data_IF_111927520092
#
_entry.id   IF_111927520092
#
_cell.length_a   1.000
_cell.length_b   1.000
_cell.length_c   1.000
_cell.angle_alpha   90.00
_cell.angle_beta   90.00
_cell.angle_gamma   90.00
#
_symmetry.space_group_name_H-M   'P 1'
#
loop_
_entity.id
_entity.type
_entity.pdbx_description
1 polymer ?
#
# COMPACT_ATOMS: atom_id res chain seq x y z
N UNK A 1 -8.66 2.86 28.72
CA UNK A 1 -9.31 3.51 27.37
C UNK A 1 -8.14 4.55 26.59
N UNK A 2 -7.89 4.76 26.07
CA UNK A 2 -6.74 5.73 25.18
C UNK A 2 -8.18 7.10 25.25
N UNK A 3 -6.87 8.16 25.17
CA UNK A 3 -7.62 9.11 24.55
C UNK A 3 -8.34 9.80 23.84
N UNK A 4 -7.91 9.19 22.59
CA UNK A 4 -8.68 8.57 21.34
C UNK A 4 -9.73 7.79 20.60
N UNK A 5 -10.39 7.48 20.10
CA UNK A 5 -11.07 6.65 19.71
C UNK A 5 -10.46 5.69 18.93
N UNK A 6 -9.91 4.82 19.02
CA UNK A 6 -9.05 3.85 18.49
C UNK A 6 -8.98 2.91 19.41
N UNK A 7 -8.98 1.18 19.09
CA UNK A 7 -8.73 0.28 19.22
C UNK A 7 -7.33 -0.13 19.65
N UNK A 8 -6.56 -0.40 20.92
CA UNK A 8 -5.68 -0.54 21.48
C UNK A 8 -4.56 -1.92 20.61
N UNK A 9 -3.67 -2.03 21.25
CA UNK A 9 -2.74 -3.28 20.46
C UNK A 9 -3.08 -4.13 21.57
N UNK A 10 -3.81 -4.19 22.84
CA UNK A 10 -4.41 -5.47 23.65
C UNK A 10 -5.47 -5.73 23.18
N UNK A 11 -6.34 -5.09 23.18
CA UNK A 11 -7.53 -5.12 22.29
C UNK A 11 -7.91 -6.54 21.22
N UNK A 12 -6.83 -6.14 20.17
CA UNK A 12 -6.75 -6.30 19.11
C UNK A 12 -6.47 -8.06 19.12
N UNK A 13 -4.86 -8.02 19.99
CA UNK A 13 -4.16 -9.19 20.33
C UNK A 13 -5.24 -10.59 21.06
N UNK A 14 -5.57 -9.91 21.85
CA UNK A 14 -6.92 -10.68 22.79
C UNK A 14 -7.78 -11.12 22.37
N UNK A 15 -8.37 -10.39 20.74
CA UNK A 15 -9.27 -10.68 19.82
C UNK A 15 -10.69 -10.08 20.36
N UNK A 16 -10.63 -9.05 21.80
CA UNK A 16 -11.80 -8.72 22.14
C UNK A 16 -12.59 -7.69 20.73
N UNK A 17 -11.43 -6.78 20.17
CA UNK A 17 -12.09 -6.71 18.93
C UNK A 17 -12.65 -7.52 17.92
N UNK A 18 -13.81 -7.90 18.06
CA UNK A 18 -14.04 -8.96 17.07
C UNK A 18 -15.34 -8.41 17.17
N UNK A 19 -16.12 -9.26 15.97
CA UNK A 19 -17.93 -9.43 15.61
C UNK A 19 -18.95 -9.80 16.98
N UNK A 20 -19.63 -9.60 17.10
CA UNK A 20 -20.36 -10.43 18.16
C UNK A 20 -20.70 -11.51 17.85
N UNK A 21 -20.57 -12.02 16.13
CA UNK A 21 -21.55 -13.08 16.11
C UNK A 21 -20.03 -14.22 16.68
N UNK A 22 -19.08 -13.65 16.00
CA UNK A 22 -18.29 -15.01 16.66
C UNK A 22 -17.65 -14.88 18.62
N UNK A 23 -18.12 -14.45 18.94
CA UNK A 23 -18.37 -14.67 20.14
C UNK A 23 -19.33 -15.64 20.71
N UNK A 24 -20.77 -15.34 20.63
CA UNK A 24 -21.83 -16.25 20.49
C UNK A 24 -21.57 -17.24 19.59
N UNK A 25 -20.64 -17.93 18.58
CA UNK A 25 -20.83 -18.48 17.68
C UNK A 25 -19.66 -19.37 18.31
N UNK A 26 -18.48 -18.91 19.20
CA UNK A 26 -17.63 -19.20 20.28
C UNK A 26 -18.37 -20.31 21.35
N UNK A 27 -18.94 -19.56 21.95
CA UNK A 27 -19.70 -19.59 23.31
C UNK A 27 -21.20 -21.07 22.92
N UNK A 28 -21.88 -20.87 21.75
CA UNK A 28 -22.57 -21.76 21.53
C UNK A 28 -21.82 -23.60 20.84
N UNK A 29 -20.83 -23.30 20.51
CA UNK A 29 -19.78 -24.27 19.88
C UNK A 29 -19.41 -24.79 21.28
N UNK A 30 -18.68 -24.25 22.62
CA UNK A 30 -18.27 -24.85 23.72
C UNK A 30 -19.57 -25.66 23.93
N UNK A 31 -21.03 -25.17 24.53
CA UNK A 31 -22.02 -25.75 24.80
C UNK A 31 -22.58 -26.60 24.48
N UNK A 32 -22.08 -27.15 23.01
CA UNK A 32 -22.52 -28.11 22.21
C UNK A 32 -21.05 -29.17 22.42
N UNK A 33 -20.22 -28.73 22.87
CA UNK A 33 -19.10 -29.71 23.00
C UNK A 33 -17.86 -29.95 21.55
N UNK A 34 -18.13 -28.65 20.90
CA UNK A 34 -17.61 -28.85 19.47
C UNK A 34 -16.97 -27.65 19.33
N UNK A 35 -15.55 -28.59 18.73
CA UNK A 35 -14.30 -27.82 18.44
C UNK A 35 -13.48 -28.44 17.28
N UNK A 36 -14.45 -28.01 15.97
CA UNK A 36 -13.97 -29.30 14.91
C UNK A 36 -12.48 -28.58 14.79
N UNK A 37 -11.11 -29.32 14.02
CA UNK A 37 -10.29 -29.08 12.91
C UNK A 37 -11.22 -28.48 11.78
N UNK A 38 -10.38 -26.94 11.07
CA UNK A 38 -10.80 -27.13 9.85
C UNK A 38 -9.87 -25.89 9.36
N UNK A 39 -9.48 -26.27 8.21
CA UNK A 39 -9.41 -25.71 7.07
C UNK A 39 -9.53 -25.08 6.36
N UNK A 40 -9.00 -23.35 6.73
CA UNK A 40 -9.89 -22.03 5.53
C UNK A 40 -8.93 -21.17 5.25
N UNK A 41 -9.97 -21.00 4.18
CA UNK A 41 -8.94 -19.93 3.10
C UNK A 41 -9.25 -18.59 2.95
N UNK A 42 -8.64 -17.74 3.05
CA UNK A 42 -8.95 -15.94 2.77
C UNK A 42 -8.86 -15.74 1.12
N UNK A 43 -9.90 -15.23 0.57
CA UNK A 43 -10.05 -15.13 -0.75
C UNK A 43 -10.61 -13.80 -1.23
N UNK A 44 -10.18 -13.15 -2.15
CA UNK A 44 -10.63 -12.21 -3.04
C UNK A 44 -11.91 -12.16 -3.75
N UNK A 45 -13.11 -11.46 -4.00
CA UNK A 45 -13.52 -12.13 -4.92
C UNK A 45 -13.89 -10.76 -6.14
N UNK A 46 -14.00 -9.59 -5.60
CA UNK A 46 -14.19 -8.27 -6.30
C UNK A 46 -12.53 -7.97 -5.93
N UNK A 47 -11.59 -7.42 -6.96
CA UNK A 47 -10.76 -6.75 -6.95
C UNK A 47 -11.06 -5.16 -7.48
N UNK A 48 -10.21 -3.93 -7.22
CA UNK A 48 -10.47 -2.78 -7.86
C UNK A 48 -10.21 -2.84 -8.96
N UNK A 49 -9.18 -3.36 -10.05
CA UNK A 49 -8.91 -4.01 -10.83
C UNK A 49 -8.66 -5.46 -11.19
N UNK A 50 -8.04 -6.00 -11.96
CA UNK A 50 -7.78 -7.40 -12.70
C UNK A 50 -7.17 -7.87 -11.96
N UNK A 51 -6.12 -7.27 -10.72
CA UNK A 51 -4.91 -7.86 -10.25
C UNK A 51 -5.18 -7.16 -9.25
N UNK A 52 -4.36 -8.07 -8.28
CA UNK A 52 -4.04 -7.14 -5.96
C UNK A 52 -2.78 -7.25 -5.63
N UNK A 53 -2.14 -6.53 -4.99
CA UNK A 53 -0.78 -6.70 -4.19
C UNK A 53 -1.68 -7.29 -2.98
N UNK A 54 -1.02 -8.24 -2.71
CA UNK A 54 -0.98 -8.67 -1.52
C UNK A 54 0.41 -8.68 -0.23
N UNK A 55 -0.96 -7.12 0.89
CA UNK A 55 -0.16 -7.12 1.90
C UNK A 55 -0.62 -7.14 3.25
N UNK A 56 0.09 -6.81 4.23
CA UNK A 56 -0.45 -6.88 5.67
C UNK A 56 -0.08 -8.30 6.15
N UNK A 57 0.76 -9.02 5.87
CA UNK A 57 0.97 -10.73 6.48
C UNK A 57 1.77 -10.04 7.71
N UNK A 58 2.68 -9.40 7.29
CA UNK A 58 3.42 -8.71 9.29
C UNK A 58 2.43 -8.48 10.35
N UNK A 59 1.38 -8.49 10.19
CA UNK A 59 0.40 -7.36 10.89
C UNK A 59 -0.57 -8.96 11.18
N UNK A 60 -0.90 -9.54 10.30
CA UNK A 60 -1.75 -11.10 10.52
C UNK A 60 -0.79 -12.22 11.24
N UNK A 61 0.55 -12.34 10.84
CA UNK A 61 1.10 -13.18 11.39
C UNK A 61 1.34 -12.98 12.74
N UNK A 62 1.56 -11.96 12.89
CA UNK A 62 1.31 -11.07 14.68
C UNK A 62 0.23 -11.35 15.13
N UNK A 63 -0.52 -11.57 14.84
CA UNK A 63 -1.98 -11.59 15.29
C UNK A 63 -1.97 -12.70 15.41
N UNK A 64 -1.70 -14.13 14.93
CA UNK A 64 -1.95 -15.23 15.14
C UNK A 64 -1.14 -15.74 15.72
N UNK A 65 0.29 -15.28 16.08
CA UNK A 65 1.35 -16.02 16.78
C UNK A 65 0.67 -16.53 18.26
N UNK A 66 1.13 -17.52 18.73
CA UNK A 66 1.22 -18.15 19.90
C UNK A 66 -0.68 -18.51 19.84
N UNK A 67 -1.14 -18.59 18.81
CA UNK A 67 -2.46 -19.90 18.64
C UNK A 67 -2.18 -21.17 18.41
N UNK A 68 -2.71 -22.46 18.74
CA UNK A 68 -2.48 -23.49 17.81
C UNK A 68 -3.05 -23.70 16.79
N UNK A 69 -2.63 -23.03 15.44
CA UNK A 69 -3.07 -23.26 14.40
C UNK A 69 -1.42 -23.19 13.53
N UNK A 70 -1.42 -23.84 12.57
CA UNK A 70 -0.60 -23.94 10.87
C UNK A 70 -0.85 -22.03 10.11
N UNK A 71 -0.40 -21.30 9.91
CA UNK A 71 -0.34 -20.55 8.85
C UNK A 71 0.03 -20.86 7.44
N UNK A 72 -0.11 -20.68 6.37
CA UNK A 72 0.19 -20.89 4.90
C UNK A 72 -0.16 -19.35 4.02
N UNK A 73 0.66 -19.19 3.75
CA UNK A 73 0.28 -17.51 2.49
C UNK A 73 1.22 -17.42 1.38
N UNK A 74 0.66 -16.41 0.37
CA UNK A 74 1.48 -16.11 -0.14
C UNK A 74 2.30 -14.99 0.17
N UNK A 75 3.72 -15.02 -0.19
CA UNK A 75 4.73 -14.13 0.26
C UNK A 75 4.04 -12.91 0.40
N UNK A 76 4.32 -12.13 1.22
CA UNK A 76 4.01 -10.28 0.91
C UNK A 76 4.51 -9.80 -0.62
N UNK A 77 3.82 -8.58 -1.02
CA UNK A 77 4.17 -7.93 -2.46
C UNK A 77 3.87 -9.05 -3.40
N UNK A 78 3.25 -10.30 -3.13
CA UNK A 78 2.68 -10.92 -4.40
C UNK A 78 1.46 -10.64 -4.82
N UNK A 79 1.80 -10.61 -6.55
CA UNK A 79 0.31 -10.15 -7.27
C UNK A 79 -0.37 -11.37 -6.53
N UNK A 80 -1.65 -11.47 -6.80
CA UNK A 80 -3.06 -12.18 -6.82
C UNK A 80 -4.22 -11.94 -7.88
N UNK A 81 -4.65 -12.84 -7.97
CA UNK A 81 -6.18 -12.82 -8.79
C UNK A 81 -7.22 -12.95 -7.98
N UNK A 82 -8.36 -12.82 -8.42
CA UNK A 82 -9.44 -12.95 -8.16
C UNK A 82 -10.14 -14.71 -7.86
N UNK A 83 -10.42 -14.91 -5.89
CA UNK A 83 -10.41 -16.35 -5.81
C UNK A 83 -9.49 -17.53 -5.66
N UNK A 84 -8.15 -16.37 -5.68
CA UNK A 84 -7.06 -17.25 -5.40
C UNK A 84 -6.80 -16.67 -3.90
N UNK A 85 -6.32 -18.06 -3.49
CA UNK A 85 -6.35 -18.25 -1.56
C UNK A 85 -4.39 -17.48 -1.57
N UNK A 86 -4.85 -16.06 -0.81
CA UNK A 86 -3.64 -15.66 -0.55
C UNK A 86 -2.94 -15.78 1.17
N UNK A 87 -4.19 -16.50 1.90
CA UNK A 87 -3.42 -17.17 3.39
C UNK A 87 -4.40 -18.26 3.47
N UNK A 88 -4.36 -19.16 4.02
CA UNK A 88 -4.68 -20.62 4.52
C UNK A 88 -4.21 -20.63 6.41
N UNK A 89 -5.42 -20.88 6.88
CA UNK A 89 -5.30 -21.51 8.65
C UNK A 89 -5.72 -22.69 8.50
N UNK A 90 -4.78 -23.63 9.45
CA UNK A 90 -5.50 -24.74 9.45
C UNK A 90 -5.65 -24.97 11.34
N UNK A 91 -6.70 -25.44 11.66
CA UNK A 91 -6.41 -25.39 13.69
C UNK A 91 -7.81 -25.80 13.65
N UNK A 92 -8.19 -25.62 15.23
CA UNK A 92 -9.45 -26.09 15.74
C UNK A 92 -10.15 -24.53 15.86
N UNK A 93 -11.29 -24.37 15.50
CA UNK A 93 -12.39 -23.41 14.47
C UNK A 93 -12.17 -22.39 16.10
N UNK A 94 -12.45 -22.59 17.31
CA UNK A 94 -12.91 -21.64 18.17
C UNK A 94 -11.09 -21.16 18.72
N UNK A 95 -10.16 -22.02 18.11
CA UNK A 95 -9.01 -20.92 18.78
C UNK A 95 -8.64 -19.94 18.16
N UNK A 96 -8.96 -19.37 16.59
CA UNK A 96 -9.05 -18.34 16.37
C UNK A 96 -9.89 -17.86 15.67
N UNK A 97 -11.31 -18.25 15.41
CA UNK A 97 -12.48 -17.81 14.61
C UNK A 97 -12.95 -16.18 15.25
N UNK A 98 -12.59 -16.23 16.82
CA UNK A 98 -12.49 -14.59 17.05
C UNK A 98 -11.70 -13.48 16.54
N UNK A 99 -10.64 -14.10 15.93
CA UNK A 99 -9.84 -12.82 15.14
C UNK A 99 -10.03 -12.55 13.71
N UNK A 100 -11.31 -13.54 13.04
CA UNK A 100 -11.23 -12.99 11.71
C UNK A 100 -11.55 -11.68 11.41
N UNK A 101 -12.05 -10.69 12.24
CA UNK A 101 -12.75 -9.46 12.13
C UNK A 101 -11.10 -8.67 11.88
N UNK A 102 -9.95 -9.04 12.91
CA UNK A 102 -8.70 -8.02 12.68
C UNK A 102 -8.39 -8.45 11.80
N UNK A 103 -8.57 -9.92 11.27
CA UNK A 103 -7.50 -10.36 10.27
C UNK A 103 -7.61 -9.45 8.62
N UNK A 104 -8.76 -9.67 8.53
CA UNK A 104 -9.52 -9.64 7.47
C UNK A 104 -8.55 -7.59 7.55
N UNK A 105 -9.32 -7.01 8.19
CA UNK A 105 -8.86 -5.70 8.60
C UNK A 105 -7.46 -5.28 8.37
N UNK A 106 -6.69 -5.65 8.65
CA UNK A 106 -5.39 -6.39 8.80
C UNK A 106 -4.95 -5.85 6.68
N UNK A 107 -5.38 -7.11 6.33
CA UNK A 107 -5.14 -7.69 5.39
C UNK A 107 -5.87 -6.61 3.80
N UNK A 108 -7.33 -6.31 4.11
CA UNK A 108 -8.32 -5.36 3.44
C UNK A 108 -7.11 -4.35 3.13
N UNK A 109 -7.19 -3.43 3.68
CA UNK A 109 -6.60 -2.00 4.10
C UNK A 109 -5.48 -1.76 3.66
N UNK A 110 -4.08 -2.46 3.81
CA UNK A 110 -2.85 -2.74 2.91
C UNK A 110 -3.00 -2.84 1.94
N UNK A 111 -3.44 -4.08 1.54
CA UNK A 111 -3.47 -4.31 0.13
C UNK A 111 -4.44 -3.70 -1.01
N UNK A 112 -5.32 -3.05 -0.66
CA UNK A 112 -5.75 -1.73 -0.92
C UNK A 112 -5.30 -1.10 -1.13
N UNK A 113 -4.62 -0.31 -0.27
CA UNK A 113 -3.21 0.70 -0.32
C UNK A 113 -1.67 0.43 -1.17
N UNK A 114 -1.08 -0.79 -1.29
CA UNK A 114 -0.47 -1.12 -1.94
C UNK A 114 -0.44 -1.36 -3.76
N UNK A 115 -2.12 -1.76 -3.95
CA UNK A 115 -2.66 -2.25 -5.06
C UNK A 115 -2.44 -0.84 -6.16
N UNK A 116 -3.34 -0.09 -5.20
CA UNK A 116 -3.31 1.62 -5.64
C UNK A 116 -1.54 2.08 -5.67
N UNK A 117 -1.30 1.81 -4.95
CA UNK A 117 0.66 2.50 -5.20
C UNK A 117 1.30 1.85 -6.16
N UNK A 118 0.89 0.45 -6.20
CA UNK A 118 1.35 -0.50 -7.57
C UNK A 118 1.09 0.16 -9.21
N UNK A 119 -0.21 0.27 -8.88
CA UNK A 119 -0.65 0.84 -10.38
C UNK A 119 0.43 2.52 -10.76
N UNK A 120 -0.18 2.75 -9.27
CA UNK A 120 0.37 4.35 -9.76
C UNK A 120 1.90 4.20 -10.01
N UNK A 121 2.49 3.54 -9.24
CA UNK A 121 4.20 3.10 -10.31
C UNK A 121 4.47 3.09 -11.18
N UNK A 122 3.59 1.87 -11.33
CA UNK A 122 3.45 1.40 -12.76
C UNK A 122 3.19 2.48 -14.05
N UNK A 123 2.26 3.46 -13.69
CA UNK A 123 2.16 4.67 -14.85
C UNK A 123 2.84 5.59 -14.40
N UNK A 124 3.86 6.16 -13.60
CA UNK A 124 5.09 6.48 -13.25
C UNK A 124 6.10 6.10 -14.13
N UNK A 125 6.25 5.09 -14.55
CA UNK A 125 7.59 3.81 -15.19
C UNK A 125 8.58 4.46 -14.08
N UNK A 126 9.78 5.48 -14.58
CA UNK A 126 10.75 5.20 -14.16
C UNK A 126 11.06 6.73 -13.04
N UNK A 127 9.94 7.58 -13.21
CA UNK A 127 9.53 8.62 -12.73
C UNK A 127 9.32 8.34 -10.92
N UNK A 128 10.40 9.36 -10.02
CA UNK A 128 10.31 8.69 -8.54
C UNK A 128 8.57 9.54 -8.41
N UNK A 129 8.02 8.55 -7.46
CA UNK A 129 6.60 8.49 -6.39
C UNK A 129 6.86 8.79 -5.01
N UNK A 130 6.29 9.68 -4.29
CA UNK A 130 6.58 10.07 -2.99
C UNK A 130 4.86 9.62 -2.70
N UNK A 131 4.76 9.27 -1.72
CA UNK A 131 3.00 9.11 -0.88
C UNK A 131 3.35 10.10 0.14
N UNK A 132 2.10 11.41 -0.47
CA UNK A 132 1.86 12.36 0.61
C UNK A 132 0.56 12.25 1.68
N UNK A 133 0.20 10.95 1.73
CA UNK A 133 -1.32 10.61 1.58
C UNK A 133 -1.53 10.39 3.36
N UNK A 134 -0.93 10.53 4.46
CA UNK A 134 -1.07 9.82 5.65
C UNK A 134 -2.29 11.21 6.23
N UNK A 135 -2.13 12.33 6.10
CA UNK A 135 -3.25 13.51 6.27
C UNK A 135 -4.49 13.33 5.81
N UNK A 136 -4.26 12.07 5.17
CA UNK A 136 -6.35 12.27 4.68
C UNK A 136 -7.08 10.85 5.20
N UNK A 137 -5.88 10.63 6.20
CA UNK A 137 -6.73 9.30 7.29
C UNK A 137 -6.58 9.38 8.42
N UNK A 138 -6.99 8.57 9.25
CA UNK A 138 -6.97 8.73 10.50
C UNK A 138 -5.83 8.51 11.38
N UNK A 139 -4.81 9.58 12.22
CA UNK A 139 -3.74 9.27 12.54
C UNK A 139 -3.24 8.14 12.98
N UNK A 140 -3.79 7.05 13.59
CA UNK A 140 -3.81 6.00 13.87
C UNK A 140 -3.42 4.59 13.01
N UNK A 141 -3.23 5.00 11.95
CA UNK A 141 -3.02 3.97 10.73
C UNK A 141 -2.04 4.81 9.84
N UNK A 142 -1.25 6.13 10.01
CA UNK A 142 -0.15 6.72 9.75
C UNK A 142 0.68 5.77 8.79
N UNK A 143 1.29 4.71 10.01
CA UNK A 143 2.53 3.85 9.91
C UNK A 143 1.71 2.86 9.00
N UNK A 144 1.00 2.37 9.02
CA UNK A 144 0.29 1.22 8.22
C UNK A 144 0.15 1.55 6.81
N UNK A 145 -0.34 2.78 6.22
CA UNK A 145 -0.47 3.68 4.96
C UNK A 145 1.49 3.21 4.19
N UNK A 146 1.82 4.15 4.90
CA UNK A 146 2.94 4.67 4.44
C UNK A 146 4.06 2.89 4.29
N UNK A 147 3.82 2.59 5.09
CA UNK A 147 4.38 0.83 4.78
C UNK A 147 3.81 0.27 3.38
N UNK A 148 2.38 0.40 3.50
CA UNK A 148 1.53 -0.48 2.44
C UNK A 148 2.21 -0.02 1.02
N UNK A 149 2.01 1.60 1.54
CA UNK A 149 2.21 2.19 -0.47
C UNK A 149 3.76 1.82 -0.85
N UNK A 150 5.01 2.35 0.55
CA UNK A 150 5.94 1.27 0.10
C UNK A 150 6.15 -0.19 -0.38
N UNK A 151 5.24 -1.36 -0.08
CA UNK A 151 5.12 -2.28 -0.85
C UNK A 151 4.88 -2.18 -1.86
N UNK A 152 3.63 -1.12 -2.24
CA UNK A 152 3.58 -1.31 -3.27
C UNK A 152 4.19 -0.36 -4.63
N UNK A 153 5.27 0.10 -3.90
CA UNK A 153 6.62 0.60 -4.82
C UNK A 153 6.87 1.78 -5.04
N UNK A 154 6.05 2.74 -3.95
CA UNK A 154 6.49 4.12 -4.02
C UNK A 154 8.17 4.22 -3.27
N UNK A 155 8.52 5.45 -4.27
CA UNK A 155 9.80 5.83 -3.43
C UNK A 155 10.82 6.45 -2.11
N UNK A 156 9.86 6.93 -1.33
CA UNK A 156 9.11 7.26 0.04
C UNK A 156 8.10 8.15 0.18
N UNK A 157 8.06 8.71 1.18
CA UNK A 157 7.23 9.10 2.47
C UNK A 157 7.50 10.17 2.93
N UNK A 158 5.91 11.35 2.75
CA UNK A 158 6.06 12.67 3.83
C UNK A 158 6.12 12.32 5.36
N UNK A 159 5.66 11.07 5.50
CA UNK A 159 5.30 11.22 6.98
C UNK A 159 6.36 10.80 7.92
N UNK A 160 6.44 11.29 9.12
CA UNK A 160 7.45 10.67 10.17
C UNK A 160 7.15 9.64 11.00
N UNK A 161 5.55 9.22 10.45
CA UNK A 161 5.39 8.07 10.81
C UNK A 161 6.00 6.68 10.26
N UNK A 162 5.85 7.20 9.22
CA UNK A 162 6.54 5.92 7.98
C UNK A 162 7.85 4.83 8.92
N UNK A 163 7.69 3.68 8.50
CA UNK A 163 9.21 2.49 9.00
C UNK A 163 9.87 3.14 9.04
N UNK A 164 10.98 2.47 9.88
CA UNK A 164 12.55 2.66 10.07
C UNK A 164 13.32 2.32 8.13
N UNK A 165 13.76 3.08 7.16
CA UNK A 165 14.31 2.35 6.34
C UNK A 165 13.44 2.86 4.71
N UNK A 166 12.21 3.44 5.47
CA UNK A 166 11.63 4.51 4.28
C UNK A 166 12.15 5.48 3.98
N UNK A 167 12.67 6.39 2.55
CA UNK A 167 13.17 7.06 2.41
C UNK A 167 12.11 8.20 3.03
N UNK A 168 12.14 9.87 3.69
CA UNK A 168 11.54 10.35 3.75
C UNK A 168 11.93 11.66 2.78
N UNK A 169 10.73 12.18 2.23
CA UNK A 169 10.53 13.17 1.09
C UNK A 169 9.31 14.01 1.74
N UNK A 170 10.34 15.35 1.58
CA UNK A 170 9.80 16.38 2.09
C UNK A 170 9.85 17.68 1.13
N UNK A 171 9.26 18.61 0.92
CA UNK A 171 9.79 20.13 0.81
C UNK A 171 9.22 21.08 1.81
N UNK A 172 8.36 22.00 1.38
CA UNK A 172 7.41 23.19 1.51
C UNK A 172 5.85 22.92 2.10
N UNK A 173 5.65 23.37 3.07
CA UNK A 173 3.66 23.96 2.87
C UNK A 173 4.52 25.59 2.19
N UNK A 174 2.93 25.76 1.77
CA UNK A 174 2.73 27.00 1.31
C UNK A 174 2.19 28.08 2.74
N UNK A 175 2.29 27.57 3.77
CA UNK A 175 2.21 27.90 4.79
C UNK A 175 3.73 28.72 5.10
N UNK A 176 4.64 27.58 4.87
CA UNK A 176 5.85 28.34 4.70
C UNK A 176 5.98 29.19 4.00
N UNK A 177 6.25 29.66 3.17
CA UNK A 177 6.04 30.56 2.22
C UNK A 177 5.76 31.82 2.64
N UNK A 178 4.38 31.71 3.02
CA UNK A 178 3.51 32.69 3.63
C UNK A 178 3.84 33.46 4.52
N UNK A 179 4.64 32.82 5.37
CA UNK A 179 5.29 33.14 6.92
C UNK A 179 6.32 34.22 6.51
N UNK A 180 6.77 33.85 5.10
CA UNK A 180 8.12 35.18 5.18
C UNK A 180 7.46 36.02 3.99
N UNK A 181 6.16 36.30 3.41
CA UNK A 181 5.73 37.33 3.20
C UNK A 181 5.90 36.93 1.02
N UNK A 182 7.36 36.87 1.00
CA UNK A 182 7.75 36.81 -0.24
C UNK A 182 8.36 35.44 -0.15
N UNK A 183 7.68 34.89 -1.42
CA UNK A 183 8.64 33.29 -1.67
C UNK A 183 10.02 33.22 -1.80
N UNK A 184 10.91 34.21 -3.04
CA UNK A 184 12.10 34.55 -2.88
C UNK A 184 12.83 34.07 -1.07
N UNK A 185 12.28 35.22 -0.28
CA UNK A 185 12.95 34.99 1.00
C UNK A 185 12.98 33.76 1.70
N UNK A 186 11.64 32.96 1.83
CA UNK A 186 11.23 31.54 1.96
C UNK A 186 12.23 30.79 1.57
N UNK A 187 12.52 30.71 0.06
CA UNK A 187 13.37 29.51 -0.76
C UNK A 187 14.97 29.99 -0.03
N UNK A 188 15.34 31.29 -0.17
CA UNK A 188 16.77 31.31 0.53
C UNK A 188 16.82 31.02 2.07
N UNK A 189 15.49 30.64 2.52
CA UNK A 189 15.62 30.41 4.34
C UNK A 189 15.77 28.89 4.05
N UNK A 190 15.22 28.29 3.26
CA UNK A 190 15.02 26.85 3.28
C UNK A 190 16.45 26.61 2.69
N UNK A 191 16.78 27.21 1.71
CA UNK A 191 18.24 26.72 1.60
C UNK A 191 19.37 26.85 2.21
N UNK A 192 19.58 28.14 3.40
CA UNK A 192 20.48 28.24 4.32
C UNK A 192 20.13 27.23 5.22
N UNK A 193 18.95 26.83 5.81
CA UNK A 193 18.99 25.91 6.97
C UNK A 193 18.41 24.31 6.87
N UNK A 194 17.90 24.33 5.43
CA UNK A 194 17.39 22.95 5.71
C UNK A 194 19.22 21.86 5.29
N UNK A 195 18.35 20.55 5.85
CA UNK A 195 20.17 19.82 6.02
C UNK A 195 20.47 19.36 4.50
N UNK A 196 21.62 19.13 4.15
CA UNK A 196 22.61 19.53 3.27
C UNK A 196 22.15 18.10 2.20
N UNK A 197 21.56 17.00 2.67
CA UNK A 197 20.85 15.82 2.16
C UNK A 197 19.61 16.06 1.83
N UNK A 198 18.95 17.29 1.91
CA UNK A 198 17.91 17.68 1.25
C UNK A 198 17.51 18.18 0.25
N UNK A 199 16.97 17.34 -0.60
CA UNK A 199 17.06 18.30 -2.19
C UNK A 199 16.14 19.52 -2.20
N UNK A 200 16.38 20.78 -3.13
CA UNK A 200 15.93 22.28 -3.00
C UNK A 200 15.10 22.01 -4.23
N UNK A 201 13.76 21.57 -3.68
CA UNK A 201 12.46 21.14 -3.95
C UNK A 201 11.68 22.80 -3.42
N UNK A 202 11.51 23.78 -4.46
CA UNK A 202 11.08 24.84 -4.36
C UNK A 202 9.87 24.91 -4.76
N UNK A 203 8.61 25.31 -3.60
CA UNK A 203 7.48 25.39 -3.87
C UNK A 203 6.89 26.56 -4.74
N UNK A 204 6.29 26.63 -5.79
CA UNK A 204 6.01 27.48 -6.93
C UNK A 204 4.60 27.29 -7.30
N UNK A 205 3.75 28.12 -6.75
CA UNK A 205 1.96 28.84 -6.90
C UNK A 205 1.71 29.14 -5.56
N UNK A 206 2.32 29.38 -4.66
CA UNK A 206 1.87 30.04 -3.56
C UNK A 206 0.94 31.87 -3.93
N UNK A 207 1.66 32.90 -4.22
CA UNK A 207 1.01 33.79 -4.77
C UNK A 207 1.04 34.27 -6.70
N UNK A 208 1.88 33.80 -7.12
CA UNK A 208 1.95 34.03 -8.76
C UNK A 208 1.26 32.95 -9.24
N UNK A 209 1.81 32.68 -10.96
CA UNK A 209 1.49 32.04 -11.83
C UNK A 209 3.21 31.29 -11.34
N UNK A 210 2.43 29.59 -11.71
CA UNK A 210 3.67 28.83 -11.39
C UNK A 210 4.57 29.22 -12.72
N UNK A 211 4.61 29.62 -13.76
CA UNK A 211 5.55 30.00 -14.76
C UNK A 211 6.77 31.15 -14.11
N UNK A 212 6.00 31.68 -13.42
CA UNK A 212 6.96 32.88 -12.57
C UNK A 212 7.78 32.72 -11.47
N UNK A 213 6.89 31.99 -10.49
CA UNK A 213 7.39 31.57 -9.33
C UNK A 213 8.49 30.54 -9.59
N UNK A 214 8.43 29.77 -10.62
CA UNK A 214 9.23 28.74 -11.21
C UNK A 214 10.66 29.19 -11.61
N UNK A 215 10.47 30.16 -12.16
CA UNK A 215 11.83 30.84 -12.91
C UNK A 215 12.69 32.11 -11.59
N UNK A 216 11.76 32.39 -10.93
CA UNK A 216 12.19 32.99 -9.75
C UNK A 216 12.93 32.01 -8.49
N UNK A 217 12.21 30.88 -9.01
CA UNK A 217 12.83 29.90 -7.39
C UNK A 217 14.33 29.06 -8.22
N UNK A 218 14.05 28.64 -9.45
CA UNK A 218 15.58 28.32 -10.35
C UNK A 218 16.86 29.49 -10.51
N UNK A 219 16.23 30.75 -9.97
CA UNK A 219 17.03 31.69 -9.85
C UNK A 219 17.95 31.50 -8.43
N UNK A 220 17.05 31.19 -7.78
CA UNK A 220 17.25 31.15 -6.07
C UNK A 220 18.13 29.83 -6.15
N UNK A 221 18.37 29.00 -6.97
CA UNK A 221 19.02 27.79 -6.87
C UNK A 221 18.51 26.46 -6.18
N UNK A 222 16.96 26.58 -6.68
CA UNK A 222 16.05 25.07 -7.13
C UNK A 222 17.16 24.10 -7.47
N UNK A 223 16.81 22.81 -7.00
CA UNK A 223 17.47 22.01 -7.80
C UNK A 223 15.66 20.85 -8.38
N UNK A 224 14.85 21.19 -7.83
CA UNK A 224 13.39 21.44 -8.62
C UNK A 224 12.57 22.37 -8.31
N UNK A 225 11.21 22.42 -8.91
CA UNK A 225 10.45 23.23 -8.80
C UNK A 225 9.40 22.01 -8.36
N UNK A 226 8.51 22.47 -7.33
CA UNK A 226 7.22 21.67 -7.08
C UNK A 226 6.05 22.96 -7.17
N UNK A 227 4.85 22.21 -8.18
CA UNK A 227 3.57 22.65 -8.43
C UNK A 227 2.52 21.66 -7.61
N UNK A 228 1.54 22.07 -6.83
CA UNK A 228 0.72 21.92 -6.13
C UNK A 228 -0.72 22.57 -6.70
N UNK A 229 -0.59 23.12 -8.02
CA UNK A 229 -1.50 23.42 -8.28
C UNK A 229 -3.36 22.77 -8.21
N UNK A 230 -4.20 23.56 -7.51
CA UNK A 230 -5.46 23.30 -6.77
C UNK A 230 -6.27 22.74 -8.45
N UNK A 231 -7.19 21.89 -8.30
CA UNK A 231 -8.31 21.35 -9.55
C UNK A 231 -8.74 22.87 -9.22
N UNK A 232 -9.08 23.53 -8.82
CA UNK A 232 -10.16 25.12 -8.74
C UNK A 232 -9.49 25.83 -9.32
N UNK A 233 -8.49 25.68 -9.92
CA UNK A 233 -7.78 26.69 -10.97
C UNK A 233 -8.04 26.32 -12.02
N UNK A 234 -7.95 27.64 -13.14
CA UNK A 234 -8.53 27.32 -14.21
C UNK A 234 -7.11 27.06 -15.20
N UNK A 235 -7.13 26.58 -16.17
CA UNK A 235 -6.02 25.70 -17.33
C UNK A 235 -5.94 24.54 -17.55
N UNK A 236 -5.32 24.13 -18.58
CA UNK A 236 -4.77 22.53 -18.84
C UNK A 236 -3.58 22.76 -18.04
N UNK A 237 -3.70 21.51 -16.81
CA UNK A 237 -2.25 21.32 -16.61
C UNK A 237 -1.28 20.72 -17.13
N UNK A 238 -1.37 20.27 -18.50
CA UNK A 238 -0.17 20.08 -19.41
C UNK A 238 0.50 21.58 -19.86
N UNK A 239 -0.65 22.32 -20.30
CA UNK A 239 -0.12 23.35 -20.89
C UNK A 239 0.63 24.24 -19.89
N UNK A 240 0.69 24.18 -18.92
CA UNK A 240 1.16 24.83 -17.35
C UNK A 240 2.24 24.00 -17.40
N UNK A 241 2.52 22.91 -17.75
CA UNK A 241 4.11 22.50 -17.21
C UNK A 241 4.75 22.47 -18.74
N UNK A 242 4.26 22.52 -20.04
CA UNK A 242 5.17 22.64 -21.38
C UNK A 242 5.40 24.40 -21.33
N UNK A 243 4.69 25.32 -20.37
CA UNK A 243 4.85 26.47 -20.60
C UNK A 243 6.07 26.68 -19.29
N UNK A 244 6.51 25.71 -18.16
CA UNK A 244 7.23 26.09 -17.08
C UNK A 244 8.61 25.17 -17.45
N UNK A 245 8.40 24.43 -18.48
CA UNK A 245 9.95 23.77 -18.86
C UNK A 245 10.46 24.52 -19.64
N UNK A 246 9.54 25.56 -20.48
CA UNK A 246 10.45 26.01 -21.78
C UNK A 246 11.10 27.50 -20.91
N UNK A 247 9.82 28.04 -20.27
CA UNK A 247 10.60 28.76 -19.40
C UNK A 247 12.36 28.41 -19.24
N UNK A 248 12.07 28.02 -18.31
CA UNK A 248 13.04 26.96 -17.53
C UNK A 248 14.62 27.05 -18.69
N UNK A 249 14.24 26.02 -19.44
CA UNK A 249 14.73 25.99 -20.51
C UNK A 249 15.77 27.47 -21.28
N UNK A 250 14.53 28.02 -21.84
CA UNK A 250 15.14 29.53 -22.88
C UNK A 250 15.66 30.36 -21.27
N UNK A 251 15.88 30.44 -20.03
CA UNK A 251 16.57 31.02 -19.37
C UNK A 251 17.91 30.09 -18.72
N UNK A 252 17.94 29.24 -19.33
CA UNK A 252 19.37 28.58 -18.89
C UNK A 252 19.41 27.45 -17.79
N UNK A 253 17.78 27.17 -16.83
CA UNK A 253 18.04 25.95 -16.25
C UNK A 253 17.26 24.75 -16.49
N UNK A 254 17.58 24.27 -18.13
CA UNK A 254 17.17 22.78 -18.23
C UNK A 254 17.26 21.56 -17.27
N UNK A 255 18.40 21.83 -16.58
CA UNK A 255 18.61 21.05 -15.32
C UNK A 255 17.57 20.87 -13.74
N UNK A 256 17.08 21.75 -13.90
CA UNK A 256 15.98 21.92 -13.09
C UNK A 256 14.79 20.77 -13.09
N UNK A 257 14.35 20.66 -11.98
CA UNK A 257 13.29 19.56 -12.28
C UNK A 257 12.19 19.64 -12.03
N UNK A 258 11.16 19.46 -12.45
CA UNK A 258 9.69 19.58 -12.37
C UNK A 258 9.01 18.36 -11.11
N UNK A 259 8.65 18.81 -10.09
CA UNK A 259 7.67 17.89 -9.44
C UNK A 259 6.82 18.27 -9.08
N UNK A 260 5.77 17.18 -9.52
CA UNK A 260 4.34 17.79 -9.48
C UNK A 260 3.38 17.10 -8.38
N UNK A 261 2.39 17.53 -7.52
CA UNK A 261 1.47 17.09 -6.52
C UNK A 261 0.11 18.08 -6.88
N UNK A 262 -0.86 17.30 -6.09
CA UNK A 262 -2.14 18.18 -5.79
C UNK A 262 -3.43 17.28 -6.50
N UNK A 263 -3.55 16.15 -5.85
CA UNK A 263 -4.79 15.11 -6.08
C UNK A 263 -4.80 14.63 -7.05
N UNK A 264 -3.56 14.29 -7.72
CA UNK A 264 -2.86 13.73 -9.13
C UNK A 264 -3.70 11.61 -8.63
N UNK A 265 -4.11 11.69 -9.77
CA UNK A 265 -4.59 10.56 -10.15
C UNK A 265 -3.93 9.30 -11.17
N UNK A 266 -4.03 7.98 -11.30
CA UNK A 266 -3.22 7.17 -12.13
C UNK A 266 -2.78 7.47 -13.58
N UNK A 267 -4.14 8.15 -13.68
CA UNK A 267 -4.72 8.96 -15.75
C UNK A 267 -3.62 10.18 -14.99
N UNK A 268 -3.79 11.02 -14.31
CA UNK A 268 -3.23 12.10 -14.30
C UNK A 268 -1.34 12.05 -14.22
N UNK A 269 -0.69 11.01 -13.92
CA UNK A 269 0.47 10.57 -13.78
C UNK A 269 0.81 10.07 -15.28
N UNK A 270 -0.18 9.19 -15.54
CA UNK A 270 0.53 8.95 -17.06
C UNK A 270 0.03 9.68 -18.08
N UNK A 271 -0.52 11.05 -18.29
CA UNK A 271 -0.89 11.84 -18.95
C UNK A 271 0.38 12.78 -18.53
N UNK A 272 0.94 12.66 -17.55
CA UNK A 272 2.54 13.73 -17.54
C UNK A 272 3.80 13.24 -17.30
N UNK A 273 3.83 11.99 -17.06
CA UNK A 273 5.25 11.51 -16.77
C UNK A 273 6.30 11.36 -17.87
N UNK A 274 6.31 11.91 -19.00
CA UNK A 274 6.92 12.22 -20.13
C UNK A 274 7.57 13.94 -19.88
N UNK A 275 6.63 14.84 -19.44
CA UNK A 275 7.47 16.43 -18.90
C UNK A 275 7.76 16.27 -17.17
N UNK A 276 7.18 15.43 -16.35
CA UNK A 276 6.91 15.83 -14.73
C UNK A 276 8.37 14.36 -14.41
N UNK A 277 9.65 14.61 -13.66
CA UNK A 277 10.50 14.42 -13.28
C UNK A 277 10.24 13.65 -11.54
N UNK A 278 9.29 14.20 -11.02
CA UNK A 278 8.40 13.30 -10.07
C UNK A 278 7.29 13.63 -9.31
N UNK A 279 6.90 12.79 -8.73
CA UNK A 279 5.27 12.67 -8.03
C UNK A 279 5.23 12.92 -6.53
N UNK A 280 4.28 13.63 -6.06
CA UNK A 280 3.42 13.72 -4.72
C UNK A 280 1.95 12.84 -5.23
N UNK A 281 2.00 12.19 -4.43
CA UNK A 281 0.53 11.29 -4.37
C UNK A 281 -0.02 11.29 -2.71
N UNK A 282 -1.21 12.00 -3.24
CA UNK A 282 -2.00 11.83 -1.48
C UNK A 282 -2.60 10.78 -1.52
N UNK A 283 -4.09 11.64 -1.84
CA UNK A 283 -5.69 10.95 -1.65
C UNK A 283 -5.66 10.07 -2.04
N UNK A 284 -5.47 9.36 -3.67
CA UNK A 284 -5.40 8.68 -4.60
C UNK A 284 -4.63 7.15 -4.14
N UNK A 285 -3.36 7.28 -3.19
CA UNK A 285 -3.16 5.98 -2.39
C UNK A 285 -3.22 5.71 -1.19
N UNK A 286 -4.00 6.90 -0.50
CA UNK A 286 -4.12 7.09 1.19
C UNK A 286 -5.84 6.52 1.43
N UNK A 287 -6.42 6.86 0.49
CA UNK A 287 -8.02 6.27 0.45
C UNK A 287 -7.88 5.52 -1.04
N UNK A 288 -7.13 4.25 -1.18
CA UNK A 288 -7.55 3.42 -2.17
C UNK A 288 -8.70 2.37 -1.17
N UNK A 289 -9.53 2.13 -2.37
CA UNK A 289 -10.57 0.85 -1.72
C UNK A 289 -9.76 0.03 -1.12
N UNK A 290 -10.51 -0.35 -0.35
CA UNK A 290 -9.87 -1.87 0.49
C UNK A 290 -10.67 -2.64 -0.12
N UNK A 291 -9.66 -3.88 -0.24
CA UNK A 291 -10.06 -5.02 -1.22
C UNK A 291 -10.79 -5.96 -0.30
N UNK A 292 -11.86 -6.28 -0.65
CA UNK A 292 -12.90 -7.17 0.29
C UNK A 292 -12.33 -9.15 0.18
N UNK A 293 -11.58 -9.35 1.42
CA UNK A 293 -11.34 -10.31 1.45
C UNK A 293 -12.58 -11.08 2.36
N UNK A 294 -12.48 -12.32 1.93
CA UNK A 294 -13.64 -13.67 3.01
C UNK A 294 -13.11 -14.23 3.36
N UNK A 295 -12.95 -15.07 4.88
CA UNK A 295 -12.16 -16.16 5.34
C UNK A 295 -13.70 -17.21 5.24
N UNK A 296 -13.39 -18.29 4.62
CA UNK A 296 -13.90 -19.47 4.09
C UNK A 296 -13.55 -21.12 4.55
N UNK A 297 -14.48 -21.67 4.96
CA UNK A 297 -13.84 -23.10 5.88
C UNK A 297 -14.23 -23.99 4.02
N UNK A 298 -12.91 -24.63 4.11
CA UNK A 298 -12.43 -25.13 3.11
C UNK A 298 -12.72 -26.97 3.43
N UNK A 299 -12.46 -26.98 4.58
CA UNK A 299 -12.26 -28.59 5.07
C UNK A 299 -12.62 -28.65 6.80
N UNK A 300 -13.02 -29.85 6.90
CA UNK A 300 -13.37 -30.03 8.28
C UNK A 300 -13.10 -31.41 8.30
N UNK A 301 -12.38 -31.75 9.63
CA UNK A 301 -11.74 -33.09 9.91
C UNK A 301 -11.23 -33.52 8.68
N UNK A 302 -10.54 -33.21 7.77
CA UNK A 302 -9.64 -33.37 6.59
C UNK A 302 -11.03 -33.76 5.32
N UNK A 303 -12.40 -33.61 5.84
CA UNK A 303 -13.17 -33.82 4.89
C UNK A 303 -13.74 -32.46 4.09
N UNK A 304 -13.82 -32.52 2.65
CA UNK A 304 -13.69 -31.49 1.83
C UNK A 304 -15.31 -31.05 1.92
N UNK A 305 -15.23 -29.36 1.96
CA UNK A 305 -16.49 -28.87 2.26
C UNK A 305 -16.20 -27.29 1.38
N UNK A 306 -17.31 -26.60 1.16
CA UNK A 306 -17.56 -25.18 0.83
C UNK A 306 -19.28 -24.96 1.52
N UNK A 307 -19.08 -23.41 1.24
CA UNK A 307 -20.47 -22.34 1.75
C UNK A 307 -20.70 -22.50 0.23
N UNK A 308 -21.63 -22.69 -0.07
CA UNK A 308 -22.86 -21.93 -1.39
C UNK A 308 -21.77 -20.68 -2.05
N UNK A 309 -21.64 -20.70 -3.45
CA UNK A 309 -20.76 -19.90 -4.45
C UNK A 309 -19.27 -20.10 -4.29
N UNK A 310 -18.82 -20.77 -3.40
CA UNK A 310 -17.19 -20.87 -3.09
C UNK A 310 -16.77 -22.49 -3.29
N UNK A 311 -15.70 -22.42 -4.41
CA UNK A 311 -15.33 -23.78 -4.73
C UNK A 311 -14.50 -24.61 -3.48
N UNK A 312 -14.76 -25.90 -3.18
CA UNK A 312 -14.02 -26.40 -1.67
C UNK A 312 -12.90 -26.99 -2.11
N UNK A 313 -12.68 -27.62 -1.14
CA UNK A 313 -11.46 -28.21 -1.19
C UNK A 313 -10.22 -27.08 -0.73
N UNK A 314 -9.07 -27.29 -0.16
CA UNK A 314 -8.12 -26.69 -0.40
C UNK A 314 -7.48 -26.50 -2.02
N UNK A 315 -7.03 -25.67 -1.76
CA UNK A 315 -6.44 -24.83 -3.56
C UNK A 315 -4.94 -24.51 -3.09
N UNK A 316 -4.20 -24.74 -4.16
CA UNK A 316 -2.70 -24.25 -4.40
C UNK A 316 -2.51 -23.13 -5.38
N UNK A 317 -1.85 -22.45 -5.41
CA UNK A 317 -1.61 -21.09 -6.47
C UNK A 317 0.03 -21.49 -6.93
N UNK A 318 -0.01 -21.44 -8.28
CA UNK A 318 1.34 -21.55 -8.83
C UNK A 318 1.39 -19.99 -10.08
N UNK A 319 2.85 -19.91 -9.98
CA UNK A 319 3.25 -18.78 -10.72
C UNK A 319 4.30 -19.63 -11.91
N UNK A 320 3.76 -18.79 -13.11
CA UNK A 320 4.86 -19.11 -14.39
C UNK A 320 5.95 -18.10 -14.32
N UNK A 321 7.17 -17.93 -14.81
CA UNK A 321 8.17 -17.25 -15.31
C UNK A 321 7.57 -16.06 -15.87
N UNK A 322 6.43 -16.19 -17.14
CA UNK A 322 5.67 -14.76 -17.63
C UNK A 322 5.07 -14.12 -16.33
N UNK A 323 4.67 -14.82 -15.49
CA UNK A 323 3.41 -13.81 -14.30
C UNK A 323 2.36 -14.87 -14.46
N UNK A 324 2.24 -15.46 -15.20
CA UNK A 324 0.37 -16.00 -15.21
C UNK A 324 0.38 -16.80 -13.72
N UNK A 325 -0.61 -17.10 -13.74
CA UNK A 325 -0.76 -18.11 -12.20
C UNK A 325 -2.15 -19.13 -12.79
N UNK A 326 -1.51 -20.29 -12.12
CA UNK A 326 -2.15 -22.09 -11.82
C UNK A 326 -3.25 -21.98 -10.52
N UNK A 327 -4.43 -22.23 -10.67
CA UNK A 327 -5.38 -22.68 -9.37
C UNK A 327 -5.68 -23.82 -9.66
N UNK A 328 -5.00 -24.72 -8.84
CA UNK A 328 -5.33 -26.37 -8.82
C UNK A 328 -5.54 -26.71 -7.27
N UNK A 329 -6.52 -27.56 -7.03
CA UNK A 329 -6.57 -28.75 -5.80
C UNK A 329 -5.68 -29.03 -5.38
N UNK A 330 -5.51 -29.23 -4.05
CA UNK A 330 -4.03 -29.61 -3.43
C UNK A 330 -4.79 -31.34 -3.81
N UNK A 331 -3.05 -31.72 -3.71
CA UNK A 331 -2.61 -33.04 -4.61
C UNK A 331 -2.99 -33.31 -6.22
N UNK A 332 -3.24 -32.28 -6.89
CA UNK A 332 -3.53 -32.31 -8.13
C UNK A 332 -1.71 -31.90 -8.66
N UNK A 333 -0.92 -32.68 -9.51
CA UNK A 333 0.23 -32.31 -9.67
C UNK A 333 0.52 -31.18 -10.71
N UNK A 334 1.25 -30.36 -10.49
CA UNK A 334 1.46 -29.03 -11.35
C UNK A 334 2.43 -29.14 -12.38
N UNK A 335 2.34 -28.69 -13.89
CA UNK A 335 3.29 -28.48 -14.60
C UNK A 335 4.83 -28.24 -14.18
N UNK A 336 5.83 -29.04 -14.81
CA UNK A 336 7.19 -28.46 -14.25
C UNK A 336 7.50 -27.24 -13.64
N UNK A 337 7.08 -26.27 -15.01
CA UNK A 337 7.97 -24.51 -15.18
C UNK A 337 6.53 -23.88 -13.89
N UNK A 338 5.87 -24.41 -13.16
CA UNK A 338 5.36 -23.70 -11.94
C UNK A 338 5.72 -23.97 -10.86
N UNK A 339 5.92 -22.30 -10.20
CA UNK A 339 6.27 -22.37 -9.18
C UNK A 339 5.45 -22.19 -7.81
N UNK A 340 5.02 -22.98 -6.67
CA UNK A 340 4.21 -22.78 -5.60
C UNK A 340 4.53 -21.39 -5.22
N UNK A 341 3.46 -21.13 -4.99
CA UNK A 341 3.25 -19.14 -4.14
C UNK A 341 2.66 -19.29 -2.58
N UNK A 342 2.16 -20.43 -2.33
CA UNK A 342 2.03 -20.50 -1.40
C UNK A 342 2.74 -21.16 -0.68
N UNK A 343 3.29 -20.29 1.23
CA UNK A 343 4.20 -21.01 1.92
C UNK A 343 4.16 -21.31 3.58
N UNK A 344 4.47 -21.71 4.25
CA UNK A 344 4.12 -21.77 5.70
C UNK A 344 5.01 -21.07 6.40
N UNK A 345 4.44 -20.57 6.84
CA UNK A 345 4.47 -18.96 7.73
C UNK A 345 4.60 -19.46 9.50
N UNK A 346 3.34 -19.93 9.77
CA UNK A 346 3.54 -20.49 11.37
C UNK A 346 3.27 -21.91 11.10
N UNK A 347 3.81 -22.67 12.14
CA UNK A 347 3.63 -23.70 12.38
C UNK A 347 3.60 -24.12 14.03
N UNK A 348 2.20 -24.82 14.48
CA UNK A 348 1.84 -24.93 16.28
C UNK A 348 2.56 -23.63 16.36
N UNK A 349 1.45 -22.30 15.88
CA UNK A 349 1.42 -21.19 17.14
C UNK A 349 2.82 -20.28 16.97
N UNK A 350 3.95 -20.91 16.03
CA UNK A 350 5.41 -20.44 15.82
C UNK A 350 5.49 -19.56 14.94
N UNK A 351 6.30 -18.94 14.53
CA UNK A 351 6.70 -18.01 13.82
C UNK A 351 7.76 -18.39 12.98
N UNK A 352 7.97 -18.80 12.00
CA UNK A 352 8.84 -19.32 11.15
C UNK A 352 9.91 -18.34 10.43
N UNK A 353 9.27 -17.53 9.85
CA UNK A 353 9.71 -16.42 9.03
C UNK A 353 8.35 -15.35 8.79
N UNK A 354 9.58 -14.10 8.63
CA UNK A 354 9.02 -12.87 8.98
C UNK A 354 8.64 -12.06 7.89
N UNK A 355 7.81 -11.47 7.09
CA UNK A 355 7.87 -10.89 6.12
C UNK A 355 9.03 -9.41 5.69
N UNK A 356 9.90 -9.78 4.93
CA UNK A 356 10.54 -8.56 5.00
C UNK A 356 9.82 -7.04 3.73
N UNK A 357 10.17 -6.15 4.35
CA UNK A 357 9.20 -4.79 3.77
C UNK A 357 9.93 -4.48 2.22
N UNK A 358 11.48 -4.98 2.42
CA UNK A 358 12.53 -4.44 0.95
C UNK A 358 12.37 -5.65 0.07
N UNK A 359 12.05 -6.88 0.78
CA UNK A 359 11.75 -7.93 -0.06
C UNK A 359 10.45 -7.96 -1.21
N UNK A 360 9.34 -7.72 -0.08
CA UNK A 360 8.10 -7.23 -0.69
C UNK A 360 7.99 -6.43 -1.70
N UNK A 361 8.43 -5.39 -1.57
CA UNK A 361 8.43 -4.22 -2.57
C UNK A 361 9.29 -4.52 -3.79
N UNK A 362 10.52 -4.95 -3.77
CA UNK A 362 11.27 -5.95 -4.80
C UNK A 362 10.22 -6.71 -5.50
N UNK A 363 9.83 -7.39 -4.98
CA UNK A 363 8.63 -8.70 -5.61
C UNK A 363 7.68 -7.50 -6.27
N UNK A 364 7.34 -6.43 -5.93
CA UNK A 364 6.15 -5.66 -6.91
C UNK A 364 6.57 -5.19 -8.00
N UNK A 365 8.22 -4.83 -7.34
CA UNK A 365 8.36 -3.69 -8.63
C UNK A 365 8.74 -4.50 -9.58
N UNK A 366 9.24 -6.13 -9.59
CA UNK A 366 9.24 -7.24 -10.86
C UNK A 366 8.38 -7.29 -11.05
N UNK A 367 7.13 -7.47 -10.83
CA UNK A 367 6.00 -7.67 -11.14
C UNK A 367 5.39 -6.84 -12.06
N UNK A 368 5.75 -5.53 -11.75
CA UNK A 368 4.81 -4.54 -12.49
C UNK A 368 5.39 -4.10 -13.34
N UNK A 369 6.98 -4.41 -13.41
CA UNK A 369 7.88 -4.14 -14.88
C UNK A 369 7.25 -5.14 -16.10
N UNK A 370 6.83 -6.10 -15.55
CA UNK A 370 6.29 -7.30 -16.51
C UNK A 370 4.91 -6.90 -17.29
N UNK A 371 4.18 -6.38 -16.69
CA UNK A 371 2.60 -5.66 -17.41
C UNK A 371 3.19 -4.53 -17.48
N UNK A 372 3.96 -3.55 -18.06
CA UNK A 372 3.57 -2.70 -18.79
C UNK A 372 4.35 -2.85 -20.20
#
# INVERSE_FOLDING_TARGET
MGIFHTVDDNEIKSGENTDIYFVRTSDILALEGKNPVVTVEITAQNLPDEWGVFCGLDDALSLLEGLPVDVYAMPEGSIFYRGEPVIRISGHYRDFAKYETSLLGFICHASGIATSAAIIKACAAQRPVYSFGSRRQHPAISRMIERSAWVGGVDGASSTSAPAGIPLAGTMPHAFVMCFEKPLDAWLAFDRHAPGDVPRVMLCDTYCDEKREALDAAKAGASAVRLDTPSSRKGDMRQILEEVRWELDINGFPDVGIFLSGGLTADDILKYRDIVDAFGVGGSIANAQVIDFSLDIVEIEEKIYSKRGKKSGVKEVYEFDNGDHLLLPKGVTPPEDAKPMIKIFIKDGQILTKPDMQKSRARVLSSIENMI
#
